data_IF_027002884552
#
_entry.id   IF_027002884552
#
_cell.length_a   1.000
_cell.length_b   1.000
_cell.length_c   1.000
_cell.angle_alpha   90.00
_cell.angle_beta   90.00
_cell.angle_gamma   90.00
#
_symmetry.space_group_name_H-M   'P 1'
#
loop_
_entity.id
_entity.type
_entity.pdbx_description
1 polymer ?
#
# COMPACT_ATOMS: atom_id res chain seq x y z
N UNK A 1 0.07 -6.86 -43.91
CA UNK A 1 -1.13 -7.63 -43.91
C UNK A 1 -1.21 -8.77 -43.26
N UNK A 2 -1.42 -8.93 -42.19
CA UNK A 2 -2.32 -10.14 -41.64
C UNK A 2 -3.06 -9.96 -40.61
N UNK A 3 -4.30 -9.86 -40.84
CA UNK A 3 -5.77 -9.51 -40.01
C UNK A 3 -6.14 -10.88 -39.58
N UNK A 4 -5.72 -11.48 -38.63
CA UNK A 4 -6.06 -12.71 -38.06
C UNK A 4 -6.99 -12.47 -37.05
N UNK A 5 -8.33 -12.07 -37.17
CA UNK A 5 -9.83 -12.47 -36.27
C UNK A 5 -9.13 -12.81 -35.05
N UNK A 6 -9.54 -12.27 -34.15
CA UNK A 6 -10.93 -12.32 -33.06
C UNK A 6 -11.47 -13.78 -33.13
N UNK A 7 -11.14 -14.99 -32.57
CA UNK A 7 -12.15 -14.93 -30.59
C UNK A 7 -11.57 -15.98 -30.07
N UNK A 8 -12.09 -16.40 -28.89
CA UNK A 8 -11.20 -15.77 -27.61
C UNK A 8 -11.05 -17.41 -26.58
N UNK A 9 -10.13 -18.24 -27.30
CA UNK A 9 -9.99 -19.15 -26.73
C UNK A 9 -8.85 -18.85 -25.71
N UNK A 10 -9.21 -18.62 -24.60
CA UNK A 10 -8.59 -18.63 -23.52
C UNK A 10 -7.27 -19.73 -23.19
N UNK A 11 -6.21 -19.25 -23.28
CA UNK A 11 -4.97 -20.06 -23.39
C UNK A 11 -5.00 -20.18 -21.75
N UNK A 12 -5.43 -21.67 -21.38
CA UNK A 12 -5.51 -21.59 -19.78
C UNK A 12 -4.33 -21.65 -19.12
N UNK A 13 -2.66 -21.12 -19.94
CA UNK A 13 -1.56 -21.25 -19.39
C UNK A 13 -1.00 -19.74 -18.66
N UNK A 14 -1.95 -19.20 -19.08
CA UNK A 14 -1.14 -17.17 -18.85
C UNK A 14 -2.78 -17.02 -18.15
N UNK A 15 -1.91 -16.55 -16.76
CA UNK A 15 -2.51 -16.28 -15.22
C UNK A 15 -3.02 -14.86 -15.76
N UNK A 16 -4.33 -14.62 -15.45
CA UNK A 16 -4.59 -13.48 -15.56
C UNK A 16 -3.50 -12.20 -15.63
N UNK A 17 -3.32 -11.74 -14.51
CA UNK A 17 -2.08 -11.62 -14.22
C UNK A 17 -0.89 -10.49 -15.01
N UNK A 18 -0.61 -11.79 -16.38
CA UNK A 18 0.27 -11.68 -17.54
C UNK A 18 -0.26 -11.38 -18.55
N UNK A 19 -1.67 -11.09 -18.77
CA UNK A 19 -2.03 -11.11 -20.02
C UNK A 19 -2.19 -9.38 -20.59
N UNK A 20 -1.43 -9.28 -21.68
CA UNK A 20 -1.17 -7.85 -22.09
C UNK A 20 -2.86 -7.38 -23.13
N UNK A 21 -3.70 -6.52 -22.19
CA UNK A 21 -4.69 -5.76 -23.67
C UNK A 21 -4.50 -4.88 -24.07
N UNK A 22 -3.40 -4.53 -24.41
CA UNK A 22 -3.34 -3.58 -25.46
C UNK A 22 -2.63 -2.32 -24.79
N UNK A 23 -1.61 -1.77 -24.88
CA UNK A 23 -1.38 -0.26 -24.53
C UNK A 23 -2.39 0.92 -24.00
N UNK A 24 -3.73 1.49 -24.93
CA UNK A 24 -4.75 2.03 -24.06
C UNK A 24 -5.47 1.71 -22.86
N UNK A 25 -5.77 0.41 -22.91
CA UNK A 25 -6.51 -0.11 -22.09
C UNK A 25 -5.54 -0.54 -20.71
N UNK A 26 -4.40 -0.75 -20.70
CA UNK A 26 -3.48 -0.62 -19.88
C UNK A 26 -3.07 0.69 -19.08
N UNK A 27 -3.17 1.68 -19.96
CA UNK A 27 -3.40 3.00 -19.28
C UNK A 27 -4.78 3.15 -18.83
N UNK A 28 -5.57 3.21 -18.94
CA UNK A 28 -6.86 3.33 -18.70
C UNK A 28 -7.24 2.77 -17.24
N UNK A 29 -7.01 1.56 -17.15
CA UNK A 29 -7.42 0.37 -16.21
C UNK A 29 -6.01 0.99 -15.48
N UNK A 30 -4.70 1.54 -15.47
CA UNK A 30 -4.22 1.77 -14.33
C UNK A 30 -4.68 3.15 -13.58
N UNK A 31 -4.97 3.92 -14.88
CA UNK A 31 -5.31 5.53 -14.25
C UNK A 31 -6.42 5.41 -13.37
N UNK A 32 -7.43 4.35 -13.77
CA UNK A 32 -8.81 3.33 -12.82
C UNK A 32 -8.24 3.27 -11.80
N UNK A 33 -7.37 2.41 -11.44
CA UNK A 33 -6.59 1.58 -10.18
C UNK A 33 -5.83 2.81 -9.54
N UNK A 34 -5.23 3.79 -9.86
CA UNK A 34 -4.66 4.85 -8.89
C UNK A 34 -6.10 5.74 -8.38
N UNK A 35 -6.63 5.75 -9.65
CA UNK A 35 -7.93 6.66 -8.82
C UNK A 35 -8.81 6.66 -7.54
N UNK A 36 -8.81 5.24 -7.82
CA UNK A 36 -9.73 4.24 -6.72
C UNK A 36 -8.53 3.91 -5.65
N UNK A 37 -7.62 4.39 -5.56
CA UNK A 37 -6.77 3.95 -4.37
C UNK A 37 -6.65 5.23 -3.77
N UNK A 38 -6.81 6.19 -4.35
CA UNK A 38 -6.63 7.69 -4.27
C UNK A 38 -7.20 7.89 -2.68
N UNK A 39 -7.96 7.48 -2.73
CA UNK A 39 -9.42 8.06 -1.36
C UNK A 39 -8.56 7.26 -0.26
N UNK A 40 -8.25 6.56 -0.30
CA UNK A 40 -7.32 5.47 0.94
C UNK A 40 -6.28 5.99 1.41
N UNK A 41 -5.43 6.33 0.28
CA UNK A 41 -3.64 6.94 0.16
C UNK A 41 -4.10 8.40 1.01
N UNK A 42 -4.83 9.39 0.55
CA UNK A 42 -4.35 10.68 0.97
C UNK A 42 -5.47 10.65 2.86
N UNK A 43 -6.46 9.50 3.03
CA UNK A 43 -7.08 9.91 4.17
C UNK A 43 -5.93 9.16 5.40
N UNK A 44 -5.02 8.68 5.39
CA UNK A 44 -4.40 8.84 7.26
C UNK A 44 -3.04 10.29 7.00
N UNK A 45 -2.78 10.83 6.09
CA UNK A 45 -1.70 11.90 6.32
C UNK A 45 -2.55 12.87 6.33
N UNK A 46 -4.12 13.12 5.68
CA UNK A 46 -5.07 14.07 6.32
C UNK A 46 -5.10 14.05 7.88
N UNK A 47 -5.57 12.75 8.46
CA UNK A 47 -5.95 12.77 10.09
C UNK A 47 -4.80 13.08 10.41
N UNK A 48 -3.56 12.51 10.52
CA UNK A 48 -2.37 12.82 10.82
C UNK A 48 -2.01 13.93 11.70
N UNK A 49 -1.83 14.57 9.68
CA UNK A 49 -1.74 16.28 9.67
C UNK A 49 -2.76 16.78 10.85
N UNK A 50 -4.05 16.97 10.64
CA UNK A 50 -4.80 17.52 11.03
C UNK A 50 -4.61 17.84 12.66
N UNK A 51 -4.32 16.57 13.31
CA UNK A 51 -4.45 16.10 14.41
C UNK A 51 -2.92 16.35 15.18
N UNK A 52 -2.18 16.88 14.32
CA UNK A 52 -0.80 17.28 14.49
C UNK A 52 -0.61 18.36 14.79
N UNK A 53 -1.72 19.49 13.66
CA UNK A 53 -1.94 20.56 13.97
C UNK A 53 -1.16 21.77 12.94
N UNK A 54 -0.72 21.34 11.63
CA UNK A 54 -0.29 21.38 10.64
C UNK A 54 -0.96 22.37 9.85
N UNK A 55 -0.02 23.05 9.03
CA UNK A 55 -0.42 23.64 8.24
C UNK A 55 -1.16 23.15 6.82
N UNK A 56 -1.60 23.54 6.16
CA UNK A 56 -2.76 23.17 5.05
C UNK A 56 -1.71 23.00 3.84
N UNK A 57 -0.15 24.01 3.98
CA UNK A 57 1.04 23.40 2.74
C UNK A 57 1.73 22.10 3.36
N UNK A 58 2.06 21.73 4.87
CA UNK A 58 2.67 21.08 4.98
C UNK A 58 2.03 19.36 4.90
N UNK A 59 0.31 19.45 5.12
CA UNK A 59 -0.42 18.90 5.17
C UNK A 59 -0.53 18.19 3.40
N UNK A 60 -0.34 19.36 2.65
CA UNK A 60 -0.31 19.02 1.19
C UNK A 60 0.88 18.22 1.40
N UNK A 61 1.97 18.89 1.67
CA UNK A 61 3.23 17.97 1.81
C UNK A 61 3.54 15.81 2.48
N UNK A 62 2.81 16.30 3.04
CA UNK A 62 2.40 14.74 3.57
C UNK A 62 1.87 14.08 2.69
N UNK A 63 1.09 14.16 1.89
CA UNK A 63 -0.54 13.48 1.18
C UNK A 63 0.83 13.56 -0.04
N UNK A 64 1.87 14.33 -0.64
CA UNK A 64 2.70 13.97 -1.70
C UNK A 64 3.68 12.86 -1.55
N UNK A 65 3.92 13.31 -0.22
CA UNK A 65 5.26 12.38 -0.07
C UNK A 65 4.50 10.91 0.26
N UNK A 66 3.66 10.68 0.41
CA UNK A 66 2.46 9.26 0.86
C UNK A 66 2.23 9.00 -0.61
N UNK A 67 2.00 9.55 -1.22
CA UNK A 67 1.66 9.41 -2.77
C UNK A 67 2.99 8.72 -3.37
N UNK A 68 3.90 9.35 -3.68
CA UNK A 68 5.18 9.33 -4.11
C UNK A 68 6.01 7.73 -3.60
N UNK A 69 6.10 7.59 -2.31
CA UNK A 69 6.46 6.51 -1.38
C UNK A 69 5.73 5.17 -1.88
N UNK A 70 4.50 5.80 -1.42
CA UNK A 70 3.85 4.23 -1.90
C UNK A 70 3.52 3.95 -3.33
N UNK A 71 3.76 4.65 -4.15
CA UNK A 71 4.25 4.29 -5.58
C UNK A 71 5.69 4.05 -6.05
N UNK A 72 6.28 4.29 -5.32
CA UNK A 72 7.57 3.39 -5.48
C UNK A 72 7.93 2.40 -4.61
N UNK A 73 7.18 2.07 -3.46
CA UNK A 73 7.24 1.13 -2.82
C UNK A 73 6.07 -0.10 -3.84
N UNK A 74 5.22 0.24 -4.58
CA UNK A 74 4.29 -0.23 -5.38
C UNK A 74 5.35 -0.96 -6.71
N UNK A 75 5.56 0.21 -7.39
CA UNK A 75 6.88 -0.07 -8.39
C UNK A 75 8.23 -1.30 -7.82
N UNK A 76 8.68 -1.25 -6.81
CA UNK A 76 9.47 -1.91 -5.89
C UNK A 76 9.15 -3.43 -5.99
N UNK A 77 7.44 -3.74 -5.48
CA UNK A 77 6.89 -4.97 -5.13
C UNK A 77 6.53 -5.21 -6.36
N UNK A 78 6.65 -4.70 -7.39
CA UNK A 78 5.84 -5.48 -9.02
C UNK A 78 7.35 -5.66 -9.68
N UNK A 79 8.33 -4.59 -9.48
CA UNK A 79 9.52 -5.47 -10.36
C UNK A 79 10.36 -6.79 -9.92
N UNK A 80 10.25 -6.50 -8.41
CA UNK A 80 10.97 -7.82 -7.43
C UNK A 80 12.20 -7.60 -7.35
N UNK A 81 13.32 -8.27 -6.37
CA UNK A 81 14.44 -8.44 -6.70
C UNK A 81 14.01 -9.94 -5.63
N UNK A 82 15.55 -10.76 -5.70
CA UNK A 82 15.76 -11.99 -5.29
C UNK A 82 15.04 -12.50 -4.04
N UNK A 83 14.72 -11.23 -2.91
CA UNK A 83 14.27 -11.76 -1.71
C UNK A 83 13.48 -10.41 -1.29
N UNK A 84 12.65 -9.25 -1.74
CA UNK A 84 12.10 -8.72 -1.85
C UNK A 84 11.05 -8.37 -2.68
N UNK A 85 9.98 -7.71 -2.96
CA UNK A 85 9.05 -7.91 -3.90
C UNK A 85 8.29 -8.99 -4.42
N UNK A 86 6.81 -9.14 -4.46
CA UNK A 86 6.19 -10.17 -5.10
C UNK A 86 6.40 -10.88 -6.68
N UNK A 87 6.69 -9.56 -7.37
CA UNK A 87 6.49 -9.97 -8.68
C UNK A 87 4.97 -9.97 -9.19
N UNK A 88 4.48 -9.41 -8.43
CA UNK A 88 3.06 -9.34 -8.83
C UNK A 88 2.55 -7.66 -8.88
N UNK A 89 1.56 -7.00 -9.27
CA UNK A 89 1.07 -5.66 -9.47
C UNK A 89 0.11 -5.55 -8.14
N UNK A 90 0.60 -5.31 -6.64
CA UNK A 90 0.26 -5.77 -5.48
C UNK A 90 0.56 -3.75 -4.84
N UNK A 91 -0.27 -2.80 -4.75
CA UNK A 91 -0.47 -1.46 -4.32
C UNK A 91 0.01 -1.09 -3.17
N UNK A 92 0.62 -0.73 -3.10
CA UNK A 92 1.60 -0.43 -1.61
C UNK A 92 0.91 1.15 -1.41
N UNK A 93 -0.12 1.52 -0.14
CA UNK A 93 -0.14 2.81 0.52
C UNK A 93 -0.18 2.65 2.03
N UNK A 94 -1.05 3.98 2.38
CA UNK A 94 -0.76 4.19 4.39
C UNK A 94 -1.69 3.15 5.03
N UNK A 95 -1.32 2.58 5.75
CA UNK A 95 -2.04 2.28 6.43
C UNK A 95 -2.62 2.32 7.42
N UNK A 96 -4.08 2.33 7.91
CA UNK A 96 -4.73 3.26 9.03
C UNK A 96 -4.83 2.34 10.20
N UNK A 97 -4.10 0.82 10.03
CA UNK A 97 -3.78 0.37 11.34
C UNK A 97 -2.49 1.33 12.12
N UNK A 98 -1.96 1.71 11.98
CA UNK A 98 -0.75 2.44 12.87
C UNK A 98 -0.77 4.39 13.33
N UNK A 99 -2.71 4.35 12.61
CA UNK A 99 -2.66 5.76 12.57
C UNK A 99 -3.55 6.24 14.13
N UNK A 100 -4.06 5.39 15.10
CA UNK A 100 -4.55 5.70 16.45
C UNK A 100 -3.20 5.64 17.23
N UNK A 101 -2.32 4.72 16.85
CA UNK A 101 -1.02 4.74 17.39
C UNK A 101 -0.22 6.04 17.98
N UNK A 102 -0.01 6.30 15.88
CA UNK A 102 0.40 8.01 15.68
C UNK A 102 -0.33 9.03 16.90
N UNK A 103 -1.43 8.85 16.49
CA UNK A 103 -1.95 10.15 17.75
C UNK A 103 -1.70 10.24 18.59
N UNK A 104 -1.69 8.77 19.04
CA UNK A 104 -1.59 9.07 20.87
C UNK A 104 -0.05 9.58 20.86
N UNK A 105 1.07 9.19 20.19
CA UNK A 105 1.91 9.49 20.18
C UNK A 105 1.97 11.17 20.55
N UNK A 106 1.40 11.66 19.27
CA UNK A 106 1.41 13.39 19.33
C UNK A 106 0.69 14.28 19.91
N UNK A 107 0.10 13.49 20.69
CA UNK A 107 -1.41 13.78 21.67
C UNK A 107 -0.29 13.67 23.15
N UNK A 108 0.48 12.96 23.63
CA UNK A 108 1.40 12.84 24.83
C UNK A 108 2.33 14.14 24.71
N UNK A 109 2.50 14.52 23.39
CA UNK A 109 3.89 15.49 23.46
C UNK A 109 5.26 14.80 22.60
N UNK A 110 5.41 14.00 22.35
CA UNK A 110 6.39 13.54 21.17
C UNK A 110 6.59 13.98 19.85
N UNK A 111 5.26 14.54 19.86
CA UNK A 111 5.48 15.21 17.82
C UNK A 111 5.40 14.49 17.00
N UNK A 112 5.24 14.89 16.13
CA UNK A 112 5.87 14.13 14.85
C UNK A 112 7.05 13.44 14.22
N UNK A 113 7.81 14.04 14.65
CA UNK A 113 9.50 13.40 14.43
C UNK A 113 9.59 12.20 15.49
N UNK A 114 9.01 12.30 16.53
CA UNK A 114 8.79 10.95 17.30
C UNK A 114 7.84 9.75 17.12
N UNK A 115 7.12 10.23 16.76
CA UNK A 115 6.05 9.14 15.66
C UNK A 115 6.53 8.79 14.67
N UNK A 116 6.91 9.23 14.06
CA UNK A 116 7.82 8.46 12.54
C UNK A 116 9.32 7.95 12.65
N UNK A 117 9.60 8.43 13.72
CA UNK A 117 10.82 7.41 14.25
C UNK A 117 10.56 6.23 14.74
N UNK A 118 9.14 6.38 15.58
CA UNK A 118 8.96 4.96 16.05
C UNK A 118 8.25 4.24 15.25
N UNK A 119 7.78 4.64 14.48
CA UNK A 119 7.45 3.82 12.91
C UNK A 119 8.44 3.64 12.06
N UNK A 120 9.58 4.13 11.97
CA UNK A 120 10.78 3.45 11.07
C UNK A 120 10.79 2.48 11.70
N UNK A 121 11.60 2.47 13.55
CA UNK A 121 12.18 1.79 14.31
C UNK A 121 11.07 0.26 14.26
N UNK A 122 9.64 0.86 14.60
CA UNK A 122 8.73 -0.35 14.47
C UNK A 122 8.53 -1.25 12.96
N UNK A 123 9.20 -0.52 11.54
CA UNK A 123 9.35 -1.35 10.55
C UNK A 123 10.00 -1.68 10.41
N UNK A 124 11.65 -1.40 10.95
CA UNK A 124 12.76 -2.54 10.86
C UNK A 124 12.03 -3.59 11.85
N UNK A 125 11.79 -3.53 13.00
CA UNK A 125 11.98 -4.54 13.47
C UNK A 125 10.73 -5.43 13.20
N UNK A 126 10.17 -5.38 12.38
CA UNK A 126 8.92 -5.84 11.76
C UNK A 126 9.26 -6.34 10.68
N UNK A 127 10.08 -6.29 9.60
CA UNK A 127 10.79 -6.73 8.73
C UNK A 127 11.50 -7.85 9.03
N UNK A 128 12.16 -7.89 10.09
CA UNK A 128 13.25 -9.09 11.16
C UNK A 128 11.90 -9.96 11.52
N UNK A 129 10.87 -9.38 11.81
CA UNK A 129 10.48 -10.91 12.29
C UNK A 129 9.45 -11.00 11.52
N UNK A 130 9.04 -10.58 10.12
CA UNK A 130 8.26 -11.03 8.85
C UNK A 130 8.31 -12.69 9.26
N UNK A 131 9.83 -13.25 8.68
CA UNK A 131 9.87 -14.70 8.37
C UNK A 131 9.20 -15.78 9.55
N UNK A 132 9.44 -15.09 10.89
CA UNK A 132 8.92 -16.01 11.80
C UNK A 132 7.52 -15.55 11.90
N UNK A 133 6.91 -14.88 11.79
CA UNK A 133 5.26 -13.66 12.11
C UNK A 133 4.71 -14.44 11.06
N UNK A 134 4.99 -14.87 9.94
CA UNK A 134 4.59 -15.57 8.80
C UNK A 134 3.82 -17.28 8.93
N UNK A 135 4.58 -18.02 9.91
CA UNK A 135 4.40 -19.04 10.56
C UNK A 135 3.38 -19.03 11.43
N UNK A 136 3.08 -17.97 12.29
CA UNK A 136 2.61 -17.47 13.56
C UNK A 136 0.84 -17.58 12.65
N UNK A 137 1.02 -16.76 11.50
CA UNK A 137 -0.33 -16.50 10.97
C UNK A 137 -1.36 -17.65 10.66
N UNK A 138 -1.19 -18.55 11.08
CA UNK A 138 -1.80 -19.81 10.88
C UNK A 138 -2.76 -19.99 11.96
N UNK A 139 -2.47 -19.51 13.08
CA UNK A 139 -3.05 -19.85 14.08
C UNK A 139 -4.02 -18.97 14.52
N UNK A 140 -4.01 -17.71 13.29
CA UNK A 140 -5.36 -16.61 13.52
C UNK A 140 -6.61 -16.77 12.41
N UNK A 141 -7.47 -17.93 12.70
CA UNK A 141 -8.34 -17.76 11.73
C UNK A 141 -9.20 -16.56 11.21
N UNK A 142 -9.83 -16.86 10.14
CA UNK A 142 -10.47 -15.24 9.58
C UNK A 142 -11.42 -14.67 10.43
N UNK A 143 -11.98 -14.89 11.58
CA UNK A 143 -12.97 -14.52 12.59
C UNK A 143 -11.88 -13.30 13.52
N UNK A 144 -10.59 -13.52 13.51
CA UNK A 144 -9.56 -13.18 14.22
C UNK A 144 -9.17 -11.48 13.24
N UNK A 145 -9.03 -11.84 12.62
CA UNK A 145 -8.58 -11.10 10.91
C UNK A 145 -9.79 -9.81 11.07
N UNK A 146 -11.02 -10.53 10.58
CA UNK A 146 -12.39 -9.61 10.59
C UNK A 146 -12.79 -8.99 11.88
N UNK A 147 -12.89 -9.22 12.83
CA UNK A 147 -12.64 -8.36 14.13
C UNK A 147 -11.53 -7.05 14.03
N UNK A 148 -10.51 -7.40 14.10
CA UNK A 148 -9.16 -6.16 14.05
C UNK A 148 -9.66 -5.31 13.00
N UNK A 149 -10.40 -5.68 11.85
CA UNK A 149 -10.04 -4.59 10.67
C UNK A 149 -11.48 -3.57 10.94
N UNK A 150 -12.55 -4.34 11.83
CA UNK A 150 -14.02 -3.68 12.59
C UNK A 150 -13.52 -2.98 13.29
N UNK A 151 -12.74 -2.91 14.01
CA UNK A 151 -12.10 -1.65 15.53
C UNK A 151 -11.45 -0.63 14.71
#
# INVERSE_FOLDING_TARGET
MHQDNINPERDPHISAEHQYLGMNKNILYGLQHVLTMYGGIIAPPLIIGAAAGLDASEIGLLVAAALFVGGLATVIQTIGFKYFGAKLPIVQGVSFAGVATILAIVSTGGGLPSAFGAVIVASLIGLLITPFFAKIIRFFPPVVTGCVITI
#
